data_IF_380549954219
#
_entry.id   IF_380549954219
#
_cell.length_a   1.000
_cell.length_b   1.000
_cell.length_c   1.000
_cell.angle_alpha   90.00
_cell.angle_beta   90.00
_cell.angle_gamma   90.00
#
_symmetry.space_group_name_H-M   'P 1'
#
loop_
_entity.id
_entity.type
_entity.pdbx_description
1 polymer ?
#
# COMPACT_ATOMS: atom_id res chain seq x y z
N UNK A 1 8.56 -29.53 -14.33
CA UNK A 1 9.32 -28.45 -13.69
C UNK A 1 7.64 -27.80 -13.29
N UNK A 2 8.07 -27.77 -12.02
CA UNK A 2 6.84 -27.00 -10.73
C UNK A 2 6.51 -25.68 -11.57
N UNK A 3 5.48 -25.25 -12.25
CA UNK A 3 4.90 -24.31 -12.31
C UNK A 3 4.32 -23.51 -10.94
N UNK A 4 5.21 -23.07 -9.99
CA UNK A 4 5.03 -22.84 -8.78
C UNK A 4 4.39 -21.36 -9.16
N UNK A 5 3.33 -21.10 -9.17
CA UNK A 5 2.11 -19.87 -9.59
C UNK A 5 2.13 -19.37 -7.87
N UNK A 6 3.41 -18.28 -7.73
CA UNK A 6 3.80 -17.94 -6.46
C UNK A 6 2.70 -16.80 -6.69
N UNK A 7 2.04 -16.35 -5.04
CA UNK A 7 1.23 -15.45 -5.00
C UNK A 7 1.73 -14.48 -3.64
N UNK A 8 2.10 -13.39 -3.90
CA UNK A 8 2.78 -12.41 -2.88
C UNK A 8 1.69 -11.27 -2.82
N UNK A 9 1.76 -11.40 -1.04
CA UNK A 9 0.47 -10.26 -0.26
C UNK A 9 2.00 -9.27 0.06
N UNK A 10 1.69 -7.95 -0.95
CA UNK A 10 2.47 -6.66 -0.18
C UNK A 10 1.36 -5.87 0.98
N UNK A 11 1.91 -5.49 1.37
CA UNK A 11 1.57 -4.59 2.21
C UNK A 11 2.42 -3.89 2.55
N UNK A 12 1.92 -1.95 2.55
CA UNK A 12 2.48 -1.21 2.49
C UNK A 12 1.71 0.47 3.59
N UNK A 13 2.67 0.78 4.14
CA UNK A 13 2.40 1.66 5.59
C UNK A 13 3.15 2.10 6.27
N UNK A 14 3.93 2.76 5.12
CA UNK A 14 5.54 3.64 5.60
C UNK A 14 5.27 5.12 5.95
N UNK A 15 4.21 5.82 4.76
CA UNK A 15 3.57 7.16 5.33
C UNK A 15 2.49 7.62 5.33
N UNK A 16 1.93 8.03 4.04
CA UNK A 16 0.08 8.64 4.28
C UNK A 16 -0.39 8.17 3.62
N UNK A 17 0.11 6.65 3.48
CA UNK A 17 -0.97 5.89 2.59
C UNK A 17 -0.97 4.12 3.10
N UNK A 18 -1.95 3.57 3.01
CA UNK A 18 -2.18 1.83 3.40
C UNK A 18 -2.47 1.34 2.30
N UNK A 19 -2.27 0.82 1.66
CA UNK A 19 -1.83 0.13 0.52
C UNK A 19 -1.83 -1.65 0.88
N UNK A 20 -2.42 -2.55 -0.51
CA UNK A 20 -2.52 -3.83 -0.58
C UNK A 20 -2.48 -4.24 -1.93
N UNK A 21 -1.43 -5.35 -2.02
CA UNK A 21 -1.50 -5.87 -3.55
C UNK A 21 -1.01 -7.55 -3.40
N UNK A 22 -1.75 -8.12 -4.96
CA UNK A 22 -1.47 -9.18 -4.81
C UNK A 22 -0.83 -9.77 -6.24
N UNK A 23 0.56 -10.74 -6.25
CA UNK A 23 1.29 -9.82 -7.13
C UNK A 23 1.55 -11.53 -7.39
N UNK A 24 1.61 -12.24 -8.88
CA UNK A 24 2.28 -13.35 -9.64
C UNK A 24 3.77 -13.19 -9.80
N UNK A 25 4.21 -13.87 -9.41
CA UNK A 25 5.59 -14.68 -9.69
C UNK A 25 6.58 -13.34 -9.36
N UNK A 26 6.46 -12.58 -8.57
CA UNK A 26 7.05 -11.20 -8.04
C UNK A 26 7.27 -10.08 -9.38
N UNK A 27 6.16 -10.46 -10.42
CA UNK A 27 6.34 -9.50 -11.61
C UNK A 27 4.88 -9.12 -12.52
N UNK A 28 3.57 -9.80 -12.02
CA UNK A 28 2.55 -9.32 -12.42
C UNK A 28 1.63 -9.13 -11.40
N UNK A 29 1.26 -7.24 -11.52
CA UNK A 29 0.24 -7.27 -10.31
C UNK A 29 -1.11 -7.86 -10.69
N UNK A 30 -2.04 -8.53 -9.78
CA UNK A 30 -3.22 -8.91 -10.23
C UNK A 30 -4.24 -8.07 -9.62
N UNK A 31 -3.60 -7.48 -8.23
CA UNK A 31 -5.03 -6.80 -7.60
C UNK A 31 -3.87 -5.50 -7.01
N UNK A 32 -4.30 -4.34 -6.85
CA UNK A 32 -3.61 -3.03 -6.43
C UNK A 32 -4.42 -2.03 -5.29
N UNK A 33 -4.91 -2.13 -4.09
CA UNK A 33 -5.86 -0.97 -3.68
C UNK A 33 -4.99 -0.21 -2.95
N UNK A 34 -5.00 1.24 -2.67
CA UNK A 34 -4.10 2.13 -1.82
C UNK A 34 -5.62 2.84 -1.22
N UNK A 35 -5.56 2.83 -0.12
CA UNK A 35 -6.25 4.40 0.73
C UNK A 35 -5.35 5.50 1.51
N UNK A 36 -5.55 6.40 0.34
CA UNK A 36 -4.85 7.37 0.65
C UNK A 36 -5.51 8.52 1.64
N UNK A 37 -4.23 8.88 2.90
CA UNK A 37 -4.99 10.00 3.90
C UNK A 37 -4.74 11.51 3.30
N UNK A 38 -4.33 12.26 1.76
CA UNK A 38 -4.21 13.05 1.63
C UNK A 38 -5.24 14.03 1.96
N UNK A 39 -6.53 13.48 1.95
CA UNK A 39 -7.70 14.46 2.27
C UNK A 39 -7.15 15.06 3.46
N UNK A 40 -6.68 13.82 4.84
CA UNK A 40 -6.49 14.26 6.17
C UNK A 40 -5.56 15.00 6.50
N UNK A 41 -4.11 15.19 5.51
CA UNK A 41 -3.18 15.97 5.65
C UNK A 41 -3.36 17.36 4.82
N UNK A 42 -4.48 17.25 3.86
CA UNK A 42 -4.58 18.73 3.16
C UNK A 42 -4.80 19.99 4.29
N UNK A 43 -5.45 19.76 5.13
CA UNK A 43 -5.82 20.91 5.75
C UNK A 43 -4.26 21.56 6.81
N UNK A 44 -2.95 20.62 6.70
CA UNK A 44 -1.88 20.79 7.28
C UNK A 44 -0.55 21.08 6.46
N UNK A 45 -0.95 21.10 5.13
CA UNK A 45 0.11 21.80 4.32
C UNK A 45 0.53 20.83 3.52
N UNK A 46 0.77 19.61 4.09
CA UNK A 46 1.73 18.17 3.87
C UNK A 46 1.70 17.38 5.18
N UNK A 47 2.42 16.30 4.74
CA UNK A 47 2.44 14.79 5.57
C UNK A 47 2.41 15.21 7.19
N UNK A 48 1.35 14.92 8.06
CA UNK A 48 1.47 15.13 9.68
C UNK A 48 1.90 14.24 10.46
N UNK A 49 3.31 13.67 10.49
CA UNK A 49 3.47 12.38 11.19
C UNK A 49 2.79 11.92 12.38
N UNK A 50 2.14 12.57 13.17
CA UNK A 50 1.46 11.84 14.19
C UNK A 50 0.27 10.93 14.15
N UNK A 51 -0.62 11.99 12.77
CA UNK A 51 -1.71 11.67 12.28
C UNK A 51 -1.52 10.36 11.38
N UNK A 52 -0.60 10.26 10.72
CA UNK A 52 -0.59 9.39 9.45
C UNK A 52 0.08 7.67 10.06
N UNK A 53 0.83 8.05 11.46
CA UNK A 53 1.27 6.91 11.97
C UNK A 53 -0.21 6.33 13.01
N UNK A 54 -1.31 6.72 12.89
CA UNK A 54 -3.02 6.41 13.73
C UNK A 54 -3.60 5.97 13.22
N UNK A 55 -3.92 6.01 11.92
CA UNK A 55 -5.09 6.23 11.05
C UNK A 55 -4.30 5.79 9.70
#
# INVERSE_FOLDING_TARGET
MEDQNTRILAIETSCDETAAAVIADGTSILSNVVASQVELHARYGGVFPEVASRR
#
